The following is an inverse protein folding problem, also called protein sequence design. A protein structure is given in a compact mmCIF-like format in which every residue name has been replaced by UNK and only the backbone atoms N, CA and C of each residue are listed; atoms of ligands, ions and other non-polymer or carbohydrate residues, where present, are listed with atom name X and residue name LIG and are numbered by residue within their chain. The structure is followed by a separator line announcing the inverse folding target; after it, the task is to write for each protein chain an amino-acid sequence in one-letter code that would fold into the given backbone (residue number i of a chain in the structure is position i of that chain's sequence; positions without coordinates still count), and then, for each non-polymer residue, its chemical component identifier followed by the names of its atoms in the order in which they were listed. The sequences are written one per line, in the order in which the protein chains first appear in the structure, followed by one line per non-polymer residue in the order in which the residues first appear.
data_IF_504404695809
#
_entry.id   IF_504404695809
#
_cell.length_a   1.000
_cell.length_b   1.000
_cell.length_c   1.000
_cell.angle_alpha   90.00
_cell.angle_beta   90.00
_cell.angle_gamma   90.00
#
_symmetry.space_group_name_H-M   'P 1'
#
loop_
_entity.id
_entity.type
_entity.pdbx_description
1 polymer ?
#
# COMPACT_ATOMS: atom_id res chain seq x y z
N UNK A 1 44.94 -0.85 35.20
CA UNK A 1 44.31 -1.39 34.01
C UNK A 1 43.10 -1.07 33.55
N UNK A 2 43.28 -0.45 32.46
CA UNK A 2 42.08 -0.59 31.43
C UNK A 2 40.95 -0.23 31.57
N UNK A 3 40.74 0.74 31.74
CA UNK A 3 38.72 1.36 32.22
C UNK A 3 38.22 1.70 30.00
N UNK A 4 39.32 2.17 29.64
CA UNK A 4 39.22 2.21 28.10
C UNK A 4 38.93 1.19 27.25
N UNK A 5 39.11 -0.42 27.51
CA UNK A 5 39.42 -1.37 26.74
C UNK A 5 37.61 -2.35 27.14
N UNK A 6 37.00 -1.54 28.21
CA UNK A 6 36.05 -2.39 28.94
C UNK A 6 34.72 -1.11 27.99
N UNK A 7 34.79 -0.17 27.64
CA UNK A 7 33.95 0.83 26.96
C UNK A 7 33.94 0.46 25.52
N UNK A 8 35.05 0.51 25.02
CA UNK A 8 35.12 -0.14 23.00
C UNK A 8 34.38 -1.63 23.20
N UNK A 9 34.92 -2.33 23.88
CA UNK A 9 34.24 -3.76 23.91
C UNK A 9 32.30 -3.83 23.95
N UNK A 10 32.03 -3.31 24.96
CA UNK A 10 30.72 -2.62 25.25
C UNK A 10 30.03 -1.63 24.29
N UNK A 11 30.41 -1.09 23.18
CA UNK A 11 29.93 -0.31 22.23
C UNK A 11 30.05 -1.03 21.32
N UNK A 12 30.98 -2.27 21.06
CA UNK A 12 30.54 -3.22 20.00
C UNK A 12 29.98 -4.26 19.73
N UNK A 13 29.73 -4.56 20.99
CA UNK A 13 28.62 -5.68 21.58
C UNK A 13 27.40 -4.92 21.27
N UNK A 14 27.11 -3.66 21.60
CA UNK A 14 26.27 -3.08 21.14
C UNK A 14 25.34 -2.70 20.03
N UNK A 15 26.78 -2.00 19.07
CA UNK A 15 26.40 -1.90 17.81
C UNK A 15 26.17 -3.25 16.93
N UNK A 16 27.14 -4.30 17.74
CA UNK A 16 26.50 -6.03 17.30
C UNK A 16 25.09 -6.25 16.80
N UNK A 17 24.27 -6.21 18.31
CA UNK A 17 23.34 -6.58 18.71
C UNK A 17 21.97 -5.87 17.74
N UNK A 18 22.53 -4.35 17.93
CA UNK A 18 21.51 -3.46 16.83
C UNK A 18 21.26 -3.99 15.40
N UNK A 19 22.45 -3.86 14.76
CA UNK A 19 22.57 -4.97 13.72
C UNK A 19 22.22 -6.66 13.54
N UNK A 20 22.08 -6.96 14.28
CA UNK A 20 21.75 -8.36 14.38
C UNK A 20 20.05 -8.37 14.12
N UNK A 21 19.54 -7.53 15.48
CA UNK A 21 18.08 -6.83 15.45
C UNK A 21 17.58 -6.82 14.36
N UNK A 22 18.42 -5.93 13.74
CA UNK A 22 18.22 -5.05 12.40
C UNK A 22 17.87 -5.98 10.82
N UNK A 23 18.81 -7.02 10.89
CA UNK A 23 18.98 -7.75 10.16
C UNK A 23 17.79 -9.09 10.52
N UNK A 24 17.79 -9.24 11.29
CA UNK A 24 16.72 -10.15 11.40
C UNK A 24 15.11 -9.65 11.68
N UNK A 25 15.21 -8.29 11.67
CA UNK A 25 13.56 -8.00 11.06
C UNK A 25 13.67 -7.73 9.30
N UNK A 26 14.79 -7.78 8.96
CA UNK A 26 14.66 -7.56 7.37
C UNK A 26 14.62 -8.91 6.69
N UNK A 27 14.59 -10.06 7.45
CA UNK A 27 14.29 -11.46 7.64
C UNK A 27 13.04 -11.67 7.94
N UNK A 28 12.66 -11.46 8.84
CA UNK A 28 11.00 -11.78 9.13
C UNK A 28 10.18 -10.61 8.02
N UNK A 29 10.51 -9.67 7.49
CA UNK A 29 9.82 -8.63 6.68
C UNK A 29 10.50 -9.67 5.24
N UNK A 30 11.44 -9.70 4.84
CA UNK A 30 11.58 -10.90 3.93
C UNK A 30 10.86 -12.08 3.80
N UNK A 31 10.38 -12.82 4.60
CA UNK A 31 10.02 -13.95 4.81
C UNK A 31 8.29 -13.67 4.90
N UNK A 32 7.82 -12.60 5.50
CA UNK A 32 6.46 -12.19 5.47
C UNK A 32 6.17 -11.63 4.30
N UNK A 33 6.98 -11.37 2.80
CA UNK A 33 6.56 -10.73 2.04
C UNK A 33 6.90 -11.61 0.64
N UNK A 34 6.72 -12.85 0.93
CA UNK A 34 6.08 -13.64 0.11
C UNK A 34 4.59 -13.95 0.09
N UNK A 35 4.39 -12.52 -1.09
CA UNK A 35 3.29 -12.66 -1.88
C UNK A 35 2.43 -13.91 -2.79
N UNK A 36 1.41 -13.99 -2.13
CA UNK A 36 0.78 -15.44 -2.47
C UNK A 36 0.54 -14.67 -3.99
N UNK A 37 0.34 -15.74 -4.89
CA UNK A 37 -0.59 -15.70 -5.92
C UNK A 37 -1.97 -15.84 -6.05
N UNK A 38 -2.39 -15.08 -6.79
CA UNK A 38 -4.36 -14.78 -6.84
C UNK A 38 -4.60 -16.81 -6.58
N UNK A 39 -5.40 -16.74 -5.84
CA UNK A 39 -6.70 -17.99 -5.59
C UNK A 39 -7.34 -17.55 -6.94
N UNK A 40 -7.65 -19.26 -7.64
CA UNK A 40 -8.68 -18.76 -9.00
C UNK A 40 -9.76 -18.23 -9.12
N UNK A 41 -10.49 -17.87 -7.94
CA UNK A 41 -11.94 -16.84 -8.03
C UNK A 41 -11.39 -15.27 -7.65
N UNK A 42 -10.00 -15.43 -7.87
CA UNK A 42 -9.65 -13.64 -7.47
C UNK A 42 -8.82 -13.15 -8.98
N UNK A 43 -8.69 -14.29 -9.66
CA UNK A 43 -7.25 -14.13 -11.13
C UNK A 43 -7.80 -13.10 -11.87
N UNK A 44 -9.27 -13.51 -12.40
CA UNK A 44 -10.03 -12.68 -13.37
C UNK A 44 -10.88 -11.78 -12.88
N UNK A 45 -11.37 -11.53 -11.62
CA UNK A 45 -12.12 -10.60 -10.73
C UNK A 45 -11.55 -9.50 -11.15
N UNK A 46 -12.46 -8.23 -10.76
CA UNK A 46 -12.37 -6.98 -11.17
C UNK A 46 -10.77 -6.60 -10.27
N UNK A 47 -10.16 -5.78 -9.96
CA UNK A 47 -9.65 -5.09 -9.25
C UNK A 47 -9.69 -3.29 -9.12
N UNK A 48 -9.72 -3.17 -8.16
CA UNK A 48 -10.06 -1.44 -7.53
C UNK A 48 -8.74 -1.27 -6.47
N UNK A 49 -8.03 -0.32 -7.28
CA UNK A 49 -6.79 0.47 -6.21
C UNK A 49 -7.53 2.05 -6.14
N UNK A 50 -7.45 1.53 -4.46
CA UNK A 50 -7.77 2.59 -4.08
C UNK A 50 -7.07 3.46 -3.04
N UNK A 51 -6.35 4.44 -3.61
CA UNK A 51 -4.56 5.47 -3.45
C UNK A 51 -5.38 6.44 -2.72
N UNK A 52 -4.22 6.65 -1.44
CA UNK A 52 -4.76 7.55 -0.65
C UNK A 52 -2.96 8.36 -1.15
N UNK A 53 -3.29 9.67 -2.16
CA UNK A 53 -2.64 10.46 -3.23
C UNK A 53 -1.72 11.36 -2.00
N UNK A 54 -2.33 11.66 -1.06
CA UNK A 54 -1.63 12.61 -0.02
C UNK A 54 -0.63 12.05 0.78
N UNK A 55 -0.60 10.92 1.35
CA UNK A 55 0.22 10.00 1.84
C UNK A 55 1.17 9.29 1.10
N UNK A 56 0.66 9.17 0.02
CA UNK A 56 1.55 7.93 -1.25
C UNK A 56 1.66 8.89 -2.44
N UNK A 57 1.95 10.53 -2.61
CA UNK A 57 2.61 11.14 -3.96
C UNK A 57 3.17 10.45 -4.93
N UNK A 58 3.16 10.73 -6.52
CA UNK A 58 3.32 10.44 -6.99
C UNK A 58 5.01 10.24 -6.87
N UNK A 59 6.08 9.59 -7.01
CA UNK A 59 7.66 9.90 -6.44
C UNK A 59 7.76 10.78 -7.48
N UNK A 60 9.16 11.82 -7.20
CA UNK A 60 9.84 12.46 -8.08
C UNK A 60 10.42 11.69 -9.00
N UNK A 61 10.23 11.87 -10.83
CA UNK A 61 10.82 11.21 -11.90
C UNK A 61 9.96 10.72 -12.41
N UNK A 62 8.50 10.06 -11.58
CA UNK A 62 7.91 8.50 -11.94
C UNK A 62 6.82 9.92 -12.56
N UNK A 63 6.49 9.01 -14.11
CA UNK A 63 4.95 9.71 -14.79
C UNK A 63 3.96 9.08 -13.85
N UNK A 64 2.97 9.46 -14.21
CA UNK A 64 1.59 8.62 -13.74
C UNK A 64 1.28 7.58 -14.42
N UNK A 65 1.75 7.67 -16.15
CA UNK A 65 1.31 6.64 -16.84
C UNK A 65 2.13 5.31 -16.45
N UNK A 66 3.53 5.63 -15.89
CA UNK A 66 4.34 3.99 -15.24
C UNK A 66 4.06 4.00 -13.97
N UNK A 67 3.12 5.03 -13.16
CA UNK A 67 2.66 4.17 -12.04
C UNK A 67 1.38 3.50 -12.21
N UNK A 68 0.69 3.85 -13.50
CA UNK A 68 -0.51 2.99 -13.90
C UNK A 68 0.33 1.55 -13.87
N UNK A 69 0.81 1.50 -15.06
CA UNK A 69 1.57 0.21 -15.77
C UNK A 69 2.40 -0.53 -14.46
N UNK A 70 3.23 0.46 -13.60
CA UNK A 70 4.10 -1.02 -12.58
C UNK A 70 2.94 -1.30 -11.75
N UNK A 71 1.66 -0.85 -11.34
CA UNK A 71 0.80 -1.54 -10.64
C UNK A 71 0.41 -2.62 -10.70
N UNK A 72 -0.14 -2.35 -12.51
CA UNK A 72 -0.74 -3.48 -12.90
C UNK A 72 0.05 -4.70 -13.35
N UNK A 73 1.38 -4.84 -13.31
CA UNK A 73 2.80 -5.47 -14.16
C UNK A 73 2.53 -6.17 -12.50
N UNK A 74 2.69 -5.85 -11.18
CA UNK A 74 2.63 -6.22 -10.15
C UNK A 74 1.67 -6.92 -9.52
N UNK A 75 0.65 -6.51 -9.86
CA UNK A 75 -0.75 -7.33 -9.79
C UNK A 75 -0.82 -8.65 -11.10
N UNK A 76 -0.52 -8.43 -12.54
CA UNK A 76 -0.44 -9.44 -12.99
C UNK A 76 0.56 -10.52 -12.66
N UNK A 77 1.80 -10.44 -12.30
CA UNK A 77 3.16 -10.96 -11.62
C UNK A 77 2.24 -12.07 -10.65
N UNK A 78 1.71 -11.11 -9.33
CA UNK A 78 0.57 -12.35 -8.42
C UNK A 78 -0.68 -13.31 -9.33
N UNK A 79 -0.83 -12.58 -10.54
CA UNK A 79 -1.64 -13.85 -11.42
C UNK A 79 -3.22 -12.62 -11.22
N UNK A 80 -3.36 -11.14 -10.51
CA UNK A 80 -4.69 -10.80 -10.88
C UNK A 80 -4.41 -9.87 -12.57
N UNK A 81 -5.00 -10.49 -13.10
CA UNK A 81 -5.10 -10.30 -14.92
C UNK A 81 -6.60 -9.84 -14.89
N UNK A 82 -7.59 -9.52 -14.24
CA UNK A 82 -8.85 -8.96 -14.21
C UNK A 82 -8.73 -7.39 -14.30
N UNK A 83 -9.93 -6.82 -14.90
CA UNK A 83 -9.59 -5.30 -15.02
C UNK A 83 -9.49 -4.34 -13.76
N UNK A 84 -8.51 -3.74 -14.16
CA UNK A 84 -8.31 -3.20 -13.21
C UNK A 84 -8.91 -1.25 -13.44
N UNK A 85 -8.88 -0.76 -11.96
CA UNK A 85 -9.60 0.47 -11.89
C UNK A 85 -8.49 1.11 -10.74
N UNK A 86 -8.13 2.74 -10.97
CA UNK A 86 -7.76 2.96 -10.45
C UNK A 86 -8.08 4.44 -9.78
N UNK A 87 -8.56 4.51 -8.44
CA UNK A 87 -8.91 6.33 -7.58
C UNK A 87 -7.82 6.35 -6.80
N UNK A 88 -7.57 7.39 -7.38
CA UNK A 88 -6.63 8.81 -6.10
C UNK A 88 -7.30 9.71 -5.25
N UNK A 89 -7.22 9.83 -3.87
CA UNK A 89 -8.34 10.00 -3.30
C UNK A 89 -7.46 11.27 -2.14
N UNK A 90 -7.58 12.46 -2.20
CA UNK A 90 -6.82 13.53 -0.95
C UNK A 90 -7.61 14.53 -1.37
N UNK A 91 -6.41 15.59 -1.02
CA UNK A 91 -6.77 16.98 -0.62
C UNK A 91 -6.27 17.34 -2.62
N UNK A 92 -6.95 17.26 -3.87
CA UNK A 92 -6.39 18.19 -5.09
C UNK A 92 -6.25 19.39 -5.28
N UNK A 93 -6.25 20.08 -3.77
CA UNK A 93 -5.27 21.49 -3.90
C UNK A 93 -4.13 21.50 -3.59
N UNK A 94 -3.67 20.34 -2.88
CA UNK A 94 -2.16 19.94 -2.70
C UNK A 94 -1.31 19.62 -3.73
N UNK A 95 -1.98 19.13 -5.07
CA UNK A 95 -1.54 18.41 -5.98
C UNK A 95 -1.26 19.60 -7.11
N UNK A 96 0.01 19.50 -7.57
CA UNK A 96 0.05 20.53 -8.74
C UNK A 96 -0.87 20.12 -10.10
N UNK A 97 -1.54 21.27 -10.78
CA UNK A 97 -2.40 21.14 -12.02
C UNK A 97 -2.00 19.95 -12.95
N UNK A 98 -0.69 20.02 -13.27
CA UNK A 98 0.43 19.41 -14.52
C UNK A 98 0.32 18.26 -13.63
N UNK A 99 0.21 17.74 -12.36
CA UNK A 99 -0.09 16.10 -12.02
C UNK A 99 -1.18 15.81 -11.98
N UNK A 100 -2.05 16.67 -11.51
CA UNK A 100 -3.36 16.29 -11.74
C UNK A 100 -3.91 15.83 -13.48
N UNK A 101 -3.52 16.77 -14.10
CA UNK A 101 -3.77 16.22 -15.70
C UNK A 101 -3.38 15.33 -15.94
N UNK A 102 -1.61 14.82 -15.91
CA UNK A 102 -0.85 13.73 -15.99
C UNK A 102 -1.81 12.58 -15.19
N UNK A 103 -2.60 12.60 -14.18
CA UNK A 103 -2.97 11.47 -13.55
C UNK A 103 -4.33 10.76 -14.21
N UNK A 104 -5.43 12.09 -14.55
CA UNK A 104 -6.49 12.09 -15.45
C UNK A 104 -6.13 11.49 -16.47
N UNK A 105 -5.13 12.08 -17.45
CA UNK A 105 -4.80 11.32 -18.69
C UNK A 105 -4.61 9.70 -18.79
N UNK A 106 -3.69 9.45 -17.29
CA UNK A 106 -3.20 8.28 -17.37
C UNK A 106 -4.43 6.80 -16.88
N UNK A 107 -5.97 7.79 -17.37
CA UNK A 107 -6.63 7.15 -17.07
C UNK A 107 -7.35 7.10 -15.32
N UNK A 108 -6.44 7.40 -14.47
CA UNK A 108 -6.82 7.55 -12.88
C UNK A 108 -8.36 8.46 -12.36
N UNK A 109 -9.05 8.12 -11.98
CA UNK A 109 -10.03 8.82 -11.07
C UNK A 109 -9.64 9.91 -10.20
N UNK A 110 -9.59 10.91 -9.75
CA UNK A 110 -9.06 12.00 -8.91
C UNK A 110 -10.62 12.40 -8.05
N UNK A 111 -10.60 11.99 -6.65
CA UNK A 111 -11.47 12.22 -6.12
C UNK A 111 -10.94 13.07 -4.77
N UNK A 112 -11.75 14.22 -5.32
CA UNK A 112 -11.47 15.36 -3.89
C UNK A 112 -11.74 15.12 -2.75
N UNK A 113 -11.37 15.51 -1.46
CA UNK A 113 -11.93 15.58 0.08
C UNK A 113 -11.95 17.09 0.39
N UNK A 114 -13.10 17.46 0.67
CA UNK A 114 -13.33 18.48 1.24
C UNK A 114 -13.22 18.56 2.78
N UNK A 115 -11.27 18.84 3.03
CA UNK A 115 -10.80 19.57 4.21
C UNK A 115 -10.96 18.93 5.47
N UNK A 116 -9.79 19.77 6.11
CA UNK A 116 -9.10 19.75 7.54
C UNK A 116 -9.16 18.55 8.39
N UNK A 117 -7.74 17.61 8.48
CA UNK A 117 -6.99 17.02 9.14
C UNK A 117 -7.85 15.97 10.26
N UNK A 118 -9.14 16.18 10.51
CA UNK A 118 -9.92 14.75 11.06
C UNK A 118 -10.57 13.64 10.23
N UNK A 119 -11.20 14.29 8.99
CA UNK A 119 -11.97 13.65 8.46
C UNK A 119 -11.95 13.07 7.05
N UNK A 120 -10.61 12.95 6.65
CA UNK A 120 -9.68 12.42 5.77
C UNK A 120 -9.75 10.80 5.85
N UNK A 121 -10.05 10.13 6.90
CA UNK A 121 -10.25 8.50 7.16
C UNK A 121 -11.62 8.00 6.71
N UNK A 122 -12.51 9.04 7.47
CA UNK A 122 -13.99 9.08 7.35
C UNK A 122 -14.26 8.88 5.90
N UNK A 123 -14.05 9.82 5.34
CA UNK A 123 -14.10 9.94 3.69
C UNK A 123 -14.10 8.64 2.64
N UNK A 124 -12.35 8.42 2.91
CA UNK A 124 -12.46 7.14 2.38
C UNK A 124 -12.48 6.12 3.02
N UNK A 125 -13.28 5.68 4.10
CA UNK A 125 -13.88 4.57 4.52
C UNK A 125 -15.31 5.11 3.60
N UNK A 126 -16.21 5.80 3.96
CA UNK A 126 -17.09 6.03 2.95
C UNK A 126 -17.12 5.81 1.24
N UNK A 127 -16.38 6.09 0.47
CA UNK A 127 -15.30 5.84 -0.33
C UNK A 127 -15.51 4.13 -0.67
N UNK A 128 -15.21 3.74 0.17
CA UNK A 128 -14.96 1.93 0.42
C UNK A 128 -16.21 1.47 0.31
N UNK A 129 -17.30 1.87 0.97
CA UNK A 129 -18.87 1.29 1.21
C UNK A 129 -19.32 1.66 0.24
N UNK A 130 -19.26 3.08 -0.55
CA UNK A 130 -20.16 3.43 -1.46
C UNK A 130 -19.46 2.53 -2.62
N UNK A 131 -18.68 2.59 -3.50
CA UNK A 131 -18.15 1.60 -4.22
C UNK A 131 -18.26 -0.17 -3.85
N UNK A 132 -18.45 -0.42 -2.59
CA UNK A 132 -18.65 -1.48 -2.25
C UNK A 132 -20.23 -1.88 -3.02
N UNK A 133 -21.20 -1.36 -2.41
CA UNK A 133 -22.65 -1.04 -3.21
C UNK A 133 -22.59 -1.26 -4.87
N UNK A 134 -21.86 -0.75 -5.80
CA UNK A 134 -22.09 -1.19 -7.57
C UNK A 134 -20.78 -2.41 -7.40
N UNK A 135 -20.34 -2.92 -6.90
CA UNK A 135 -19.45 -4.11 -7.25
C UNK A 135 -19.79 -5.07 -5.84
N UNK A 136 -20.56 -6.15 -6.30
CA UNK A 136 -20.39 -7.16 -5.65
C UNK A 136 -19.26 -7.90 -5.43
N UNK A 137 -18.62 -8.98 -4.26
CA UNK A 137 -17.55 -10.03 -4.35
C UNK A 137 -18.20 -11.29 -5.49
N UNK A 138 -17.03 -11.95 -5.99
CA UNK A 138 -15.93 -11.56 -5.50
C UNK A 138 -14.65 -10.75 -6.55
N UNK A 139 -14.34 -9.13 -5.45
CA UNK A 139 -13.63 -8.45 -6.34
C UNK A 139 -12.12 -8.66 -5.56
N UNK A 140 -11.25 -7.82 -5.84
CA UNK A 140 -9.79 -7.38 -5.62
C UNK A 140 -10.16 -6.05 -5.20
N UNK A 141 -9.66 -5.73 -4.11
CA UNK A 141 -9.08 -4.45 -3.44
C UNK A 141 -7.57 -4.40 -2.98
N UNK A 142 -7.54 -2.87 -3.87
CA UNK A 142 -5.80 -2.31 -3.49
C UNK A 142 -5.86 -1.59 -2.25
N UNK A 143 -5.51 -1.46 -1.38
CA UNK A 143 -5.37 -0.53 -0.65
C UNK A 143 -4.04 0.39 -0.89
N UNK A 144 -3.42 1.17 -1.12
CA UNK A 144 -2.04 2.08 -1.24
C UNK A 144 -2.41 3.19 0.12
N UNK A 145 -2.61 2.92 1.05
CA UNK A 145 -2.67 3.18 1.97
C UNK A 145 -1.74 3.29 3.32
N UNK A 146 -2.26 4.17 4.37
CA UNK A 146 -1.45 3.62 5.76
C UNK A 146 -2.48 3.92 7.19
N UNK A 147 -3.81 4.34 6.47
CA UNK A 147 -4.71 4.94 7.49
C UNK A 147 -5.35 3.62 8.35
N UNK A 148 -5.34 4.39 9.69
CA UNK A 148 -5.33 3.34 10.81
C UNK A 148 -6.92 2.70 10.55
N UNK A 149 -7.99 3.55 10.23
CA UNK A 149 -9.67 3.10 10.21
C UNK A 149 -9.44 1.67 8.86
N UNK A 150 -8.44 1.31 7.77
CA UNK A 150 -8.28 0.19 7.51
C UNK A 150 -8.29 -1.08 8.32
N UNK A 151 -7.66 -1.11 9.83
CA UNK A 151 -7.11 -2.50 10.50
C UNK A 151 -9.18 -2.44 10.91
N UNK A 152 -9.99 -1.62 11.08
CA UNK A 152 -11.16 -2.53 10.93
C UNK A 152 -11.90 -2.10 10.06
N UNK A 153 -11.89 -1.52 8.96
CA UNK A 153 -12.57 -1.52 7.34
C UNK A 153 -12.13 -3.18 6.64
N UNK A 154 -11.02 -3.61 6.48
CA UNK A 154 -10.82 -4.80 5.92
C UNK A 154 -11.21 -6.10 6.44
N UNK A 155 -11.47 -6.33 7.73
CA UNK A 155 -12.01 -7.66 8.38
C UNK A 155 -13.13 -7.32 7.82
N UNK A 156 -13.84 -6.47 7.93
CA UNK A 156 -15.47 -6.61 7.19
C UNK A 156 -15.68 -6.77 5.84
N UNK A 157 -14.74 -6.52 4.65
CA UNK A 157 -14.60 -6.46 3.65
C UNK A 157 -14.20 -8.05 3.35
N UNK A 158 -13.12 -8.89 4.33
CA UNK A 158 -12.84 -9.88 3.60
C UNK A 158 -13.80 -10.84 4.23
N UNK A 159 -14.78 -10.67 4.93
CA UNK A 159 -16.26 -11.26 5.51
C UNK A 159 -17.00 -11.42 4.43
N UNK A 160 -17.00 -9.99 3.73
CA UNK A 160 -17.90 -9.95 2.45
C UNK A 160 -17.75 -10.52 1.19
N UNK A 161 -16.49 -11.37 1.54
CA UNK A 161 -15.61 -12.35 0.40
C UNK A 161 -14.91 -11.01 -0.69
N UNK A 162 -14.17 -10.40 -0.45
CA UNK A 162 -13.34 -9.59 -1.16
C UNK A 162 -12.06 -10.15 -0.88
N UNK A 163 -11.28 -10.14 -1.75
CA UNK A 163 -9.82 -10.16 -1.35
C UNK A 163 -8.99 -8.65 -1.47
N UNK A 164 -8.10 -8.59 -0.43
CA UNK A 164 -7.81 -7.73 0.07
C UNK A 164 -5.84 -7.39 0.03
N UNK A 165 -5.36 -6.73 -0.89
CA UNK A 165 -4.21 -6.12 -1.54
C UNK A 165 -3.47 -4.85 -0.55
N UNK A 166 -2.51 -4.87 -0.14
CA UNK A 166 -1.97 -3.42 0.27
C UNK A 166 -0.63 -3.13 0.27
N UNK A 167 -0.50 -1.93 -0.75
CA UNK A 167 1.05 -1.48 -0.65
C UNK A 167 1.02 -0.19 0.25
N UNK A 168 2.14 0.00 1.05
CA UNK A 168 2.33 0.34 2.82
C UNK A 168 3.82 0.76 2.65
N UNK A 169 4.07 2.01 3.43
CA UNK A 169 5.39 2.39 3.65
C UNK A 169 6.06 1.88 4.53
N UNK A 170 8.12 1.85 4.43
CA UNK A 170 8.65 0.83 5.28
C UNK A 170 8.29 0.47 6.38
N UNK A 171 7.48 1.14 7.36
CA UNK A 171 7.26 0.72 8.73
C UNK A 171 5.64 1.28 8.90
N UNK A 172 4.65 -0.15 8.08
CA UNK A 172 3.27 0.14 8.18
C UNK A 172 2.78 -0.54 9.60
N UNK A 173 1.42 -0.22 10.14
CA UNK A 173 0.93 -0.37 11.47
C UNK A 173 1.05 -2.46 11.32
N UNK A 174 0.94 -2.77 11.89
CA UNK A 174 1.46 -4.48 11.97
C UNK A 174 0.31 -5.37 11.81
N UNK A 175 -1.08 -4.70 12.97
CA UNK A 175 -2.37 -5.10 12.43
C UNK A 175 -2.93 -5.15 11.30
N UNK A 176 -2.48 -4.07 10.31
CA UNK A 176 -3.01 -3.61 8.92
C UNK A 176 -2.13 -4.57 8.12
N UNK A 177 -0.97 -5.09 8.19
CA UNK A 177 0.14 -5.99 7.38
C UNK A 177 -0.41 -7.31 8.02
N UNK A 178 -0.77 -7.61 9.30
CA UNK A 178 -1.10 -9.17 9.51
C UNK A 178 -2.37 -9.58 9.28
N UNK A 179 -3.46 -8.37 8.80
CA UNK A 179 -4.68 -8.92 8.57
C UNK A 179 -4.40 -9.01 6.82
N UNK A 180 -3.74 -8.87 6.04
CA UNK A 180 -3.49 -9.25 4.52
C UNK A 180 -2.77 -10.17 4.01
N UNK A 181 -2.82 -11.03 3.24
CA UNK A 181 -1.80 -12.09 2.85
C UNK A 181 -0.92 -11.45 1.72
N UNK A 182 -1.31 -10.45 0.59
CA UNK A 182 -0.39 -10.08 -0.38
C UNK A 182 -0.42 -8.26 -0.11
N UNK A 183 1.41 -8.11 -0.27
CA UNK A 183 1.75 -6.68 0.20
C UNK A 183 2.95 -6.36 -0.48
N UNK A 184 2.96 -4.97 -0.56
CA UNK A 184 4.17 -4.06 -1.37
C UNK A 184 4.69 -3.27 -0.15
N UNK A 185 5.78 -3.06 -0.32
CA UNK A 185 6.35 -1.45 -0.26
C UNK A 185 5.96 -0.65 -1.38
N UNK A 186 5.22 0.53 -0.61
CA UNK A 186 4.90 1.28 -1.98
C UNK A 186 6.16 1.55 -3.00
N UNK A 187 7.25 2.46 -2.81
CA UNK A 187 8.83 2.41 -3.08
C UNK A 187 9.05 1.31 -4.02
N UNK A 188 8.79 -0.15 -3.50
CA UNK A 188 9.36 -1.40 -4.35
C UNK A 188 9.07 -1.62 -5.18
N UNK A 189 6.92 -1.34 -5.34
CA UNK A 189 6.11 -1.79 -6.43
C UNK A 189 6.18 -0.94 -7.45
N UNK A 190 7.20 0.14 -7.44
CA UNK A 190 7.16 1.24 -8.59
C UNK A 190 8.66 0.68 -9.37
N UNK A 191 9.55 0.04 -8.87
CA UNK A 191 10.55 -0.80 -9.03
C UNK A 191 10.51 -2.11 -9.91
N UNK A 192 9.48 -2.69 -9.71
CA UNK A 192 9.09 -3.76 -10.33
C UNK A 192 9.68 -3.64 -11.80
N UNK A 193 10.63 -4.52 -12.48
CA UNK A 193 10.38 -4.70 -13.85
C UNK A 193 10.11 -5.98 -14.42
#
# INVERSE_FOLDING_TARGET
MDSHNFDTQRNLAIDFTVRSRIETQKLLQKEKMNNNVAVARFEEAPTWVCWDIENFPVPRGYKAEEITEKISLALRKLNYRGPISISAYGNMNHIPPSVKKALSSAGIVLNHFHMNLRKSSLDMVYKIWSWRRLNPAPANVMFISQDGLLSITIPSMQSAGYNILLAHPPHPLDLLVASVKTTWLWKSLLKES
#
